data_IF_530812295843
#
_entry.id   IF_530812295843
#
_cell.length_a   1.000
_cell.length_b   1.000
_cell.length_c   1.000
_cell.angle_alpha   90.00
_cell.angle_beta   90.00
_cell.angle_gamma   90.00
#
_symmetry.space_group_name_H-M   'P 1'
#
loop_
_entity.id
_entity.type
_entity.pdbx_description
1 polymer ?
#
# COMPACT_ATOMS: atom_id res chain seq x y z
N UNK A 1 28.50 -6.22 -5.39
CA UNK A 1 29.20 -6.17 -4.17
C UNK A 1 28.26 -7.22 -3.86
N UNK A 2 28.22 -8.49 -3.36
CA UNK A 2 27.15 -9.91 -2.83
C UNK A 2 26.30 -8.78 -1.60
N UNK A 3 25.43 -9.08 -1.48
CA UNK A 3 24.30 -8.81 -0.14
C UNK A 3 23.76 -9.94 0.24
N UNK A 4 23.57 -10.67 1.29
CA UNK A 4 22.99 -11.64 2.01
C UNK A 4 21.23 -11.61 1.97
N UNK A 5 20.92 -10.84 1.74
CA UNK A 5 19.57 -10.87 1.04
C UNK A 5 19.41 -11.90 -0.37
N UNK A 6 20.61 -11.91 -0.92
CA UNK A 6 20.76 -12.48 -2.27
C UNK A 6 21.12 -14.47 -1.47
N UNK A 7 21.88 -13.81 -0.75
CA UNK A 7 22.06 -15.37 0.43
C UNK A 7 20.87 -16.00 0.64
N UNK A 8 20.46 -15.64 1.43
CA UNK A 8 19.08 -16.10 2.08
C UNK A 8 18.30 -16.23 1.04
N UNK A 9 18.23 -15.62 -0.36
CA UNK A 9 17.08 -15.83 -1.41
C UNK A 9 17.99 -17.23 -1.71
N UNK A 10 18.53 -17.29 -2.54
CA UNK A 10 19.35 -18.67 -2.72
C UNK A 10 19.31 -19.88 -2.04
N UNK A 11 19.50 -20.16 -0.35
CA UNK A 11 19.70 -20.69 0.50
C UNK A 11 17.84 -21.00 0.17
N UNK A 12 17.21 -20.23 0.51
CA UNK A 12 15.55 -20.51 0.75
C UNK A 12 14.86 -21.09 -0.26
N UNK A 13 15.58 -20.94 -1.52
CA UNK A 13 14.57 -21.35 -2.72
C UNK A 13 15.33 -22.57 -3.47
N UNK A 14 17.00 -23.58 -2.67
CA UNK A 14 17.70 -23.94 -2.89
C UNK A 14 18.35 -23.59 -4.50
N UNK A 15 18.58 -23.08 -4.67
CA UNK A 15 19.06 -22.48 -6.02
C UNK A 15 20.78 -23.11 -5.88
N UNK A 16 21.04 -24.15 -5.54
CA UNK A 16 22.77 -24.45 -4.89
C UNK A 16 22.82 -26.19 -6.15
N UNK A 17 24.22 -26.14 -6.55
CA UNK A 17 23.95 -27.34 -7.07
C UNK A 17 24.04 -28.90 -5.48
N UNK A 18 22.83 -29.18 -5.40
CA UNK A 18 22.59 -29.92 -4.72
C UNK A 18 23.36 -31.21 -4.71
N UNK A 19 24.14 -31.40 -5.38
CA UNK A 19 24.41 -32.75 -5.50
C UNK A 19 26.11 -32.90 -5.37
N UNK A 20 26.21 -31.69 -5.07
CA UNK A 20 27.97 -31.30 -4.92
C UNK A 20 28.23 -30.52 -3.58
N UNK A 21 27.08 -30.39 -2.62
CA UNK A 21 26.91 -29.64 -1.19
C UNK A 21 28.41 -30.42 -0.65
N UNK A 22 29.28 -29.57 0.16
CA UNK A 22 30.23 -30.05 1.18
C UNK A 22 30.27 -28.87 2.11
N UNK A 23 30.97 -29.04 2.92
CA UNK A 23 31.50 -27.99 4.40
C UNK A 23 32.83 -27.56 3.86
N UNK A 24 33.37 -26.71 3.73
CA UNK A 24 34.68 -26.26 3.83
C UNK A 24 35.37 -27.34 4.30
N UNK A 25 35.37 -27.82 5.15
CA UNK A 25 35.81 -29.29 6.04
C UNK A 25 35.59 -30.18 4.82
N UNK A 26 35.25 -30.38 3.69
CA UNK A 26 34.72 -31.59 2.89
C UNK A 26 33.76 -32.55 3.54
N UNK A 27 32.82 -32.13 4.50
CA UNK A 27 31.69 -33.13 4.32
C UNK A 27 30.64 -32.95 3.66
N UNK A 28 29.70 -34.15 3.44
CA UNK A 28 28.60 -33.81 2.30
C UNK A 28 27.45 -33.18 2.90
N UNK A 29 26.94 -32.52 2.64
CA UNK A 29 25.66 -31.77 2.97
C UNK A 29 24.38 -32.28 1.95
N UNK A 30 23.72 -32.93 2.75
CA UNK A 30 21.66 -33.54 2.70
C UNK A 30 21.14 -32.20 2.78
N UNK A 31 20.27 -31.11 2.18
CA UNK A 31 19.47 -30.21 2.76
C UNK A 31 18.10 -31.18 2.71
N UNK A 32 17.43 -31.56 3.38
CA UNK A 32 16.21 -32.27 3.63
C UNK A 32 15.25 -30.75 3.47
N UNK A 33 15.58 -29.93 4.73
CA UNK A 33 14.09 -28.57 4.64
C UNK A 33 15.22 -27.70 5.14
N UNK A 34 15.75 -26.67 4.62
CA UNK A 34 16.61 -25.59 4.51
C UNK A 34 15.57 -24.34 5.73
N UNK A 35 14.94 -24.69 6.31
CA UNK A 35 14.16 -24.06 7.63
C UNK A 35 13.48 -22.71 7.64
N UNK A 36 12.65 -22.17 7.93
CA UNK A 36 11.88 -21.02 7.84
C UNK A 36 12.82 -19.68 8.05
N UNK A 37 12.48 -19.01 6.76
CA UNK A 37 13.14 -17.67 6.94
C UNK A 37 12.30 -16.63 8.00
N UNK A 38 13.04 -16.37 9.12
CA UNK A 38 12.32 -15.54 10.15
C UNK A 38 12.23 -14.42 9.67
N UNK A 39 13.09 -13.53 9.51
CA UNK A 39 13.55 -12.01 9.56
C UNK A 39 13.12 -11.59 10.56
N UNK A 40 13.34 -12.07 11.73
CA UNK A 40 12.87 -11.68 12.85
C UNK A 40 15.00 -11.92 13.76
N UNK A 41 14.97 -10.88 15.03
CA UNK A 41 15.81 -11.14 15.63
C UNK A 41 15.95 -12.83 15.99
N UNK A 42 17.70 -12.93 16.18
CA UNK A 42 18.40 -14.40 15.99
C UNK A 42 18.37 -14.97 14.76
N UNK A 43 18.68 -16.06 14.79
CA UNK A 43 19.03 -16.62 13.40
C UNK A 43 18.53 -16.69 11.77
N UNK A 44 18.82 -16.66 11.04
CA UNK A 44 18.08 -16.09 9.75
C UNK A 44 16.77 -17.71 9.54
N UNK A 45 17.29 -18.75 9.84
CA UNK A 45 16.51 -19.58 9.37
C UNK A 45 15.64 -20.55 10.63
N UNK A 46 14.81 -20.56 11.19
CA UNK A 46 14.33 -21.90 11.91
C UNK A 46 14.52 -22.96 11.46
N UNK A 47 14.95 -24.05 12.44
CA UNK A 47 14.50 -25.34 12.24
C UNK A 47 14.77 -25.88 10.74
N UNK A 48 15.82 -25.94 10.33
CA UNK A 48 16.43 -26.41 8.70
C UNK A 48 16.80 -28.29 9.62
N UNK A 49 16.38 -28.95 8.51
CA UNK A 49 16.91 -30.22 8.56
C UNK A 49 18.21 -30.82 7.78
N UNK A 50 19.41 -31.28 8.18
CA UNK A 50 20.16 -31.12 6.94
C UNK A 50 21.28 -31.65 7.80
N UNK A 51 21.40 -33.38 6.37
CA UNK A 51 22.23 -34.45 6.70
C UNK A 51 23.63 -34.06 6.61
N UNK A 52 24.87 -33.93 7.53
CA UNK A 52 26.12 -33.16 7.28
C UNK A 52 27.12 -34.10 7.73
N UNK A 53 27.98 -35.15 7.00
CA UNK A 53 28.64 -36.36 6.81
C UNK A 53 27.47 -37.24 7.01
N UNK A 54 27.64 -37.88 8.03
CA UNK A 54 26.40 -39.61 8.79
C UNK A 54 25.39 -38.84 9.71
N UNK A 55 25.41 -37.58 9.82
CA UNK A 55 24.65 -37.09 11.23
C UNK A 55 23.66 -36.56 10.86
N UNK A 56 22.42 -36.88 10.98
CA UNK A 56 21.16 -35.46 10.92
C UNK A 56 21.08 -34.93 11.68
N UNK A 57 20.26 -33.17 11.62
CA UNK A 57 20.68 -32.54 12.39
C UNK A 57 19.12 -32.04 12.29
N UNK A 58 18.83 -31.29 13.31
CA UNK A 58 18.00 -30.55 13.37
C UNK A 58 17.84 -29.17 14.24
N UNK A 59 18.04 -27.61 13.80
CA UNK A 59 18.50 -26.60 14.13
C UNK A 59 18.87 -25.32 13.23
N UNK A 60 18.46 -24.45 13.37
CA UNK A 60 19.14 -23.09 12.86
C UNK A 60 20.42 -22.97 11.65
N UNK A 61 19.98 -21.62 10.69
CA UNK A 61 20.98 -21.71 9.99
C UNK A 61 21.00 -20.23 9.73
N UNK A 62 22.31 -19.97 10.11
CA UNK A 62 22.60 -18.40 9.99
C UNK A 62 23.67 -17.96 8.81
N UNK A 63 23.24 -17.14 8.05
CA UNK A 63 23.62 -16.47 6.65
C UNK A 63 24.48 -15.21 7.12
N UNK A 64 25.90 -15.07 6.28
CA UNK A 64 26.46 -13.67 6.38
C UNK A 64 27.16 -13.61 4.95
N UNK A 65 27.61 -12.40 4.81
CA UNK A 65 28.57 -11.92 3.24
C UNK A 65 30.32 -12.69 3.74
N UNK A 66 30.53 -12.46 4.80
CA UNK A 66 31.97 -13.09 5.38
C UNK A 66 31.83 -13.70 6.54
N UNK A 67 32.42 -14.89 7.05
CA UNK A 67 32.64 -15.74 8.11
C UNK A 67 32.86 -14.91 9.46
N UNK A 68 33.33 -13.68 9.26
CA UNK A 68 33.97 -13.66 10.84
C UNK A 68 33.18 -11.77 10.83
N UNK A 69 32.04 -12.17 10.02
CA UNK A 69 30.43 -10.91 10.71
C UNK A 69 30.31 -11.86 11.85
N UNK A 70 30.32 -13.12 12.25
CA UNK A 70 29.91 -13.94 13.23
C UNK A 70 30.29 -13.41 14.54
N UNK A 71 31.44 -12.89 14.62
CA UNK A 71 31.92 -12.16 15.54
C UNK A 71 31.80 -10.53 15.77
N UNK A 72 31.63 -10.14 14.87
CA UNK A 72 31.20 -8.57 14.83
C UNK A 72 29.83 -8.40 15.26
N UNK A 73 28.94 -9.41 14.97
CA UNK A 73 27.86 -9.23 15.66
C UNK A 73 27.82 -9.80 16.81
N UNK A 74 28.68 -10.60 17.69
CA UNK A 74 28.55 -11.23 18.95
C UNK A 74 27.66 -12.41 19.11
N UNK A 75 27.44 -13.03 17.75
CA UNK A 75 26.53 -14.46 17.76
C UNK A 75 27.29 -15.11 18.46
N UNK A 76 28.59 -15.20 18.56
CA UNK A 76 28.92 -16.52 20.21
C UNK A 76 28.87 -16.28 21.62
N UNK A 77 28.66 -15.20 21.62
CA UNK A 77 27.87 -14.86 23.07
C UNK A 77 26.15 -14.74 23.03
N UNK A 78 25.77 -14.77 22.33
CA UNK A 78 24.06 -14.61 22.33
C UNK A 78 23.56 -16.18 22.63
N UNK A 79 23.03 -16.37 23.27
CA UNK A 79 21.98 -17.78 23.61
C UNK A 79 21.18 -18.26 22.46
N UNK A 80 20.88 -17.15 21.76
CA UNK A 80 19.82 -17.34 20.62
C UNK A 80 20.69 -18.30 19.42
N UNK A 81 21.44 -18.00 19.06
CA UNK A 81 22.88 -18.87 18.10
C UNK A 81 23.60 -19.74 18.22
N UNK A 82 23.33 -21.05 19.83
CA UNK A 82 23.65 -21.79 20.40
C UNK A 82 22.91 -22.97 19.24
N UNK A 83 22.37 -22.93 19.28
CA UNK A 83 21.32 -23.71 18.02
C UNK A 83 21.71 -24.14 16.41
N UNK A 84 23.03 -23.20 16.51
CA UNK A 84 23.16 -23.34 14.55
C UNK A 84 24.03 -24.03 14.24
N UNK A 85 23.41 -25.11 13.65
CA UNK A 85 23.87 -25.85 13.08
C UNK A 85 24.71 -26.07 11.76
N UNK A 86 24.88 -25.08 10.63
CA UNK A 86 24.99 -24.83 9.49
C UNK A 86 25.40 -22.95 8.77
N UNK A 87 26.41 -22.32 9.24
CA UNK A 87 26.68 -21.12 8.95
C UNK A 87 27.12 -21.15 7.40
N UNK A 88 26.39 -20.15 6.70
CA UNK A 88 26.36 -19.98 5.13
C UNK A 88 27.07 -18.64 4.98
N UNK A 89 28.37 -18.76 3.93
CA UNK A 89 28.84 -18.20 4.08
C UNK A 89 28.92 -17.55 2.30
N UNK A 90 29.77 -16.24 1.84
CA UNK A 90 30.24 -16.05 0.89
C UNK A 90 32.00 -15.81 0.35
N UNK A 91 31.84 -15.79 1.46
CA UNK A 91 33.65 -15.50 2.05
C UNK A 91 34.12 -16.13 2.91
N UNK A 92 34.66 -17.52 3.29
CA UNK A 92 34.71 -18.10 4.41
C UNK A 92 36.50 -17.62 4.94
N UNK A 93 36.51 -16.61 5.73
CA UNK A 93 37.74 -15.60 6.39
C UNK A 93 38.24 -15.74 7.25
N UNK A 94 37.59 -16.54 8.37
CA UNK A 94 37.89 -17.11 9.41
C UNK A 94 36.79 -17.97 9.98
N UNK A 95 37.35 -19.01 10.70
CA UNK A 95 36.80 -20.05 11.29
C UNK A 95 36.03 -19.80 12.60
N UNK A 96 34.36 -20.38 12.73
CA UNK A 96 33.91 -19.85 13.47
C UNK A 96 33.32 -21.19 14.60
N UNK A 97 33.22 -20.87 15.76
CA UNK A 97 32.88 -21.39 16.77
C UNK A 97 31.57 -21.59 17.66
N UNK A 98 31.23 -22.31 18.23
CA UNK A 98 29.65 -22.17 19.03
C UNK A 98 30.33 -21.99 20.26
N UNK A 99 29.62 -21.64 21.65
CA UNK A 99 30.08 -21.79 23.06
C UNK A 99 30.35 -22.37 23.54
N UNK A 100 30.65 -23.72 23.07
CA UNK A 100 31.05 -25.46 23.36
C UNK A 100 32.26 -25.50 23.06
N UNK A 101 33.40 -24.05 21.91
CA UNK A 101 34.44 -23.95 21.25
C UNK A 101 34.25 -25.93 20.47
N UNK A 102 33.30 -26.11 20.05
CA UNK A 102 33.14 -27.18 18.82
C UNK A 102 32.94 -25.69 17.08
N UNK A 103 33.72 -26.15 16.34
CA UNK A 103 33.58 -25.80 14.76
C UNK A 103 31.98 -25.44 14.49
N UNK A 104 31.65 -24.52 14.00
CA UNK A 104 30.30 -24.56 13.08
C UNK A 104 30.53 -24.86 11.93
N UNK A 105 30.24 -26.29 11.30
CA UNK A 105 29.81 -26.58 9.87
C UNK A 105 29.63 -25.50 9.25
N UNK A 106 30.27 -25.03 7.61
CA UNK A 106 30.47 -23.74 7.21
C UNK A 106 30.29 -24.50 6.00
N UNK A 107 28.97 -23.81 4.71
CA UNK A 107 28.89 -23.88 3.19
C UNK A 107 29.23 -22.76 2.75
N UNK A 108 30.14 -22.87 1.64
CA UNK A 108 30.84 -22.24 1.44
C UNK A 108 29.96 -21.96 -0.02
N UNK A 109 28.71 -21.16 -0.20
CA UNK A 109 27.74 -20.28 -1.09
C UNK A 109 28.50 -20.19 -2.41
N UNK A 110 29.52 -18.90 -2.74
CA UNK A 110 30.19 -19.02 -3.82
C UNK A 110 30.51 -19.87 -4.54
N UNK A 111 30.64 -21.25 -4.24
CA UNK A 111 31.33 -22.77 -4.75
C UNK A 111 29.49 -23.10 -5.09
N UNK A 112 29.00 -23.03 -4.43
CA UNK A 112 27.63 -23.91 -4.54
C UNK A 112 26.78 -23.58 -5.27
N UNK A 113 26.53 -22.08 -5.41
CA UNK A 113 25.81 -21.42 -6.21
C UNK A 113 25.99 -21.69 -8.00
N UNK A 114 25.13 -22.08 -9.21
CA UNK A 114 25.29 -22.06 -10.20
C UNK A 114 25.99 -20.32 -10.47
N UNK A 115 27.19 -20.86 -11.53
CA UNK A 115 27.31 -19.24 -12.16
C UNK A 115 26.46 -18.44 -12.66
N UNK A 116 25.37 -19.14 -13.29
CA UNK A 116 24.46 -18.52 -14.47
C UNK A 116 23.64 -17.45 -13.69
N UNK A 117 23.29 -18.28 -11.82
CA UNK A 117 22.54 -17.61 -11.54
C UNK A 117 23.55 -16.21 -10.89
N UNK A 118 24.64 -16.50 -10.66
CA UNK A 118 25.40 -15.40 -9.91
C UNK A 118 25.32 -14.06 -11.78
N UNK A 119 25.52 -14.58 -12.14
CA UNK A 119 25.75 -13.56 -13.63
C UNK A 119 24.39 -12.99 -14.05
N UNK A 120 23.15 -13.56 -13.83
CA UNK A 120 21.83 -12.94 -14.10
C UNK A 120 21.98 -11.79 -12.79
N UNK A 121 22.38 -12.40 -11.55
CA UNK A 121 22.02 -11.56 -10.24
C UNK A 121 22.75 -10.17 -10.15
N UNK A 122 24.11 -10.20 -10.60
CA UNK A 122 24.81 -9.51 -10.90
C UNK A 122 24.24 -8.15 -12.26
N UNK A 123 23.67 -8.96 -13.08
CA UNK A 123 23.32 -8.31 -14.48
C UNK A 123 21.79 -7.60 -13.86
N UNK A 124 21.23 -8.13 -13.04
CA UNK A 124 19.99 -7.52 -12.14
C UNK A 124 20.20 -6.06 -11.25
N UNK A 125 21.18 -6.16 -10.82
CA UNK A 125 21.77 -5.14 -9.69
C UNK A 125 22.66 -4.57 -10.01
N UNK A 126 23.15 -4.40 -11.19
CA UNK A 126 23.92 -3.40 -12.11
C UNK A 126 23.12 -2.10 -12.11
N UNK A 127 23.26 -1.27 -12.05
CA UNK A 127 22.58 0.17 -12.25
C UNK A 127 22.02 0.49 -13.70
N UNK A 128 20.58 0.44 -13.57
CA UNK A 128 20.12 0.47 -14.74
C UNK A 128 19.26 2.15 -14.63
N UNK A 129 18.47 2.72 -16.05
CA UNK A 129 18.16 4.11 -16.14
C UNK A 129 16.77 4.29 -15.05
N UNK A 130 15.83 3.20 -14.93
CA UNK A 130 14.79 3.69 -14.66
C UNK A 130 14.56 2.51 -13.78
N UNK A 131 14.66 0.96 -14.16
CA UNK A 131 14.48 0.08 -12.70
C UNK A 131 15.74 -1.31 -12.96
N UNK A 132 15.78 -1.69 -12.14
CA UNK A 132 16.70 -2.87 -12.16
C UNK A 132 16.57 -4.35 -13.04
N UNK A 133 15.21 -4.39 -13.26
CA UNK A 133 14.94 -5.40 -14.17
C UNK A 133 14.89 -4.91 -15.83
N UNK A 134 15.23 -3.40 -16.18
CA UNK A 134 14.44 -2.96 -17.54
C UNK A 134 14.74 -4.05 -18.91
N UNK A 135 15.99 -4.17 -18.95
CA UNK A 135 16.19 -5.48 -20.36
C UNK A 135 16.06 -6.47 -20.13
N UNK A 136 15.52 -7.05 -18.67
CA UNK A 136 15.32 -8.68 -18.79
C UNK A 136 13.38 -8.45 -18.94
N UNK A 137 13.22 -7.51 -18.44
CA UNK A 137 11.71 -7.73 -18.70
C UNK A 137 10.86 -8.03 -19.49
N UNK A 138 11.29 -7.62 -21.06
CA UNK A 138 10.58 -8.33 -22.20
C UNK A 138 10.71 -9.90 -21.87
N UNK A 139 12.01 -10.42 -21.33
CA UNK A 139 11.81 -12.11 -21.25
C UNK A 139 10.94 -12.82 -19.87
N UNK A 140 10.63 -11.50 -19.32
CA UNK A 140 9.58 -12.60 -18.23
C UNK A 140 8.44 -13.40 -18.63
N UNK A 141 8.00 -14.27 -18.64
CA UNK A 141 6.79 -14.56 -19.44
C UNK A 141 5.72 -14.08 -18.67
N UNK A 142 4.89 -13.89 -19.48
CA UNK A 142 3.36 -13.10 -19.42
C UNK A 142 2.68 -13.25 -17.99
N UNK A 143 2.37 -14.50 -17.88
CA UNK A 143 1.83 -15.42 -16.98
C UNK A 143 2.61 -15.02 -15.44
N UNK A 144 3.93 -15.08 -15.72
CA UNK A 144 4.44 -14.47 -14.14
C UNK A 144 4.39 -12.77 -14.03
N UNK A 145 4.40 -11.95 -15.26
CA UNK A 145 3.74 -10.81 -14.81
C UNK A 145 2.61 -10.44 -14.51
N UNK A 146 1.51 -10.90 -15.29
CA UNK A 146 0.34 -11.45 -14.76
C UNK A 146 0.19 -11.08 -13.37
N UNK A 147 0.55 -13.28 -12.95
CA UNK A 147 -0.03 -13.00 -11.61
C UNK A 147 0.80 -12.00 -10.68
N UNK A 148 2.22 -11.75 -10.52
CA UNK A 148 2.58 -10.67 -9.78
C UNK A 148 1.95 -9.54 -9.70
N UNK A 149 1.34 -8.56 -10.90
CA UNK A 149 0.80 -7.78 -10.68
C UNK A 149 -0.59 -7.56 -9.82
N UNK A 150 -1.51 -9.29 -10.10
CA UNK A 150 -2.35 -9.52 -9.06
C UNK A 150 -1.82 -9.45 -7.19
N UNK A 151 -0.70 -9.92 -7.24
CA UNK A 151 -0.16 -9.85 -5.78
C UNK A 151 0.15 -8.68 -5.30
N UNK A 152 0.71 -7.69 -6.20
CA UNK A 152 0.92 -6.30 -5.78
C UNK A 152 -0.37 -5.90 -5.69
N UNK A 153 -1.75 -6.08 -6.32
CA UNK A 153 -2.74 -5.01 -6.47
C UNK A 153 -3.24 -5.67 -4.68
N UNK A 154 -3.41 -6.82 -4.28
CA UNK A 154 -3.77 -7.33 -3.17
C UNK A 154 -2.91 -6.93 -2.09
N UNK A 155 -1.78 -6.53 -2.08
CA UNK A 155 -0.65 -6.16 -1.20
C UNK A 155 -0.93 -4.54 -0.98
N UNK A 156 -1.73 -4.33 -1.82
CA UNK A 156 -1.74 -2.90 -2.32
C UNK A 156 -2.67 -2.45 -1.47
N UNK A 157 -3.91 -3.04 -1.41
CA UNK A 157 -5.22 -3.36 -0.92
C UNK A 157 -5.35 -3.61 0.63
N UNK A 158 -4.23 -4.53 1.26
CA UNK A 158 -4.38 -4.74 2.57
C UNK A 158 -3.74 -3.80 3.19
N UNK A 159 -2.48 -3.10 2.71
CA UNK A 159 -2.25 -1.66 3.42
C UNK A 159 -3.30 -0.78 3.48
N UNK A 160 -4.18 -0.50 2.42
CA UNK A 160 -5.23 0.48 2.71
C UNK A 160 -6.52 -0.07 3.34
N UNK A 161 -6.43 -1.41 3.68
CA UNK A 161 -7.56 -1.55 4.70
C UNK A 161 -6.76 -1.63 6.38
N UNK A 162 -5.61 -1.78 7.07
CA UNK A 162 -5.17 -1.45 8.35
C UNK A 162 -5.64 -0.45 8.54
N UNK A 163 -5.35 1.45 8.19
CA UNK A 163 -6.13 2.13 8.34
C UNK A 163 -7.61 2.75 8.63
N UNK A 164 -8.36 1.70 7.88
CA UNK A 164 -10.01 1.54 7.61
C UNK A 164 -10.13 1.16 9.10
N UNK A 165 -9.63 -0.50 9.29
CA UNK A 165 -10.00 -0.89 10.50
C UNK A 165 -9.67 -0.13 11.62
N UNK A 166 -8.47 0.66 12.08
CA UNK A 166 -8.27 1.17 13.11
C UNK A 166 -9.20 2.43 12.88
N UNK A 167 -10.05 3.19 11.90
CA UNK A 167 -10.82 4.06 11.86
C UNK A 167 -12.44 3.41 12.50
N UNK A 168 -12.56 1.85 12.26
CA UNK A 168 -13.87 1.27 12.49
C UNK A 168 -14.15 1.12 13.91
N UNK A 169 -12.68 0.82 14.88
CA UNK A 169 -12.85 0.30 15.99
C UNK A 169 -13.07 2.16 16.75
N UNK A 170 -12.22 3.01 16.35
CA UNK A 170 -12.36 4.54 16.91
C UNK A 170 -13.85 4.65 16.95
N UNK A 171 -14.62 4.64 15.80
CA UNK A 171 -16.24 4.94 15.42
C UNK A 171 -17.01 3.90 15.62
N UNK A 172 -16.04 3.24 17.06
CA UNK A 172 -17.33 1.92 17.91
C UNK A 172 -17.60 1.03 16.59
N UNK A 173 -17.39 0.87 15.59
CA UNK A 173 -17.86 -0.12 14.49
C UNK A 173 -18.87 0.53 13.54
N UNK A 174 -19.06 1.62 13.46
CA UNK A 174 -20.06 2.39 12.90
C UNK A 174 -19.43 2.76 11.61
N UNK A 175 -19.96 1.81 10.12
CA UNK A 175 -19.72 1.50 8.77
C UNK A 175 -19.96 2.90 7.91
N UNK A 176 -20.79 3.71 8.55
CA UNK A 176 -21.02 5.22 7.67
C UNK A 176 -20.40 6.24 8.66
N UNK A 177 -19.86 5.80 9.83
CA UNK A 177 -19.36 6.89 9.99
C UNK A 177 -17.48 6.73 9.52
N UNK A 178 -17.02 5.50 9.00
CA UNK A 178 -15.63 4.86 8.43
C UNK A 178 -15.71 5.90 7.02
N UNK A 179 -16.88 5.25 6.20
CA UNK A 179 -17.22 5.65 5.24
C UNK A 179 -17.12 7.63 4.72
N UNK A 180 -17.72 8.29 5.82
CA UNK A 180 -17.89 9.20 5.57
C UNK A 180 -16.21 9.90 5.67
N UNK A 181 -15.39 9.80 6.85
CA UNK A 181 -14.18 10.10 7.10
C UNK A 181 -13.01 9.73 5.83
N UNK A 182 -13.25 8.43 5.30
CA UNK A 182 -12.39 8.17 3.68
C UNK A 182 -13.10 8.80 2.69
N UNK A 183 -14.15 9.24 2.53
CA UNK A 183 -15.23 10.15 1.46
C UNK A 183 -14.77 11.69 1.89
N UNK A 184 -14.01 11.97 3.31
CA UNK A 184 -13.98 13.36 3.12
C UNK A 184 -12.69 13.19 2.91
N UNK A 185 -11.70 12.75 3.27
CA UNK A 185 -10.16 12.34 2.53
C UNK A 185 -9.88 12.19 0.75
N UNK A 186 -10.85 11.10 0.59
CA UNK A 186 -11.03 11.32 -0.71
C UNK A 186 -11.03 12.58 -1.68
N UNK A 187 -12.38 13.09 -1.08
CA UNK A 187 -12.27 14.30 -1.67
C UNK A 187 -11.18 15.43 -1.31
N UNK A 188 -10.78 15.31 -0.61
CA UNK A 188 -9.75 16.33 -0.66
C UNK A 188 -8.32 15.85 -1.40
N UNK A 189 -8.08 14.38 -2.24
CA UNK A 189 -7.23 14.43 -2.77
C UNK A 189 -5.87 14.14 -2.22
N UNK A 190 -4.86 14.34 -3.09
CA UNK A 190 -3.51 13.91 -2.26
C UNK A 190 -3.02 15.44 -1.64
N UNK A 191 -3.81 16.77 -2.01
CA UNK A 191 -3.19 17.89 -1.40
C UNK A 191 -3.93 18.12 -0.06
N UNK A 192 -5.64 18.18 -0.15
CA UNK A 192 -6.19 18.33 1.70
C UNK A 192 -6.71 17.47 1.74
N UNK A 193 -6.34 16.13 1.52
CA UNK A 193 -6.54 14.87 2.56
C UNK A 193 -6.81 14.70 3.77
N UNK A 194 -5.49 15.11 4.13
CA UNK A 194 -5.28 15.29 5.52
C UNK A 194 -6.64 15.95 6.03
N UNK A 195 -6.33 17.64 5.52
CA UNK A 195 -6.91 18.51 6.06
C UNK A 195 -8.82 18.62 6.26
N UNK A 196 -9.30 17.49 5.28
CA UNK A 196 -10.70 16.90 5.10
C UNK A 196 -10.99 15.58 6.07
N UNK A 197 -9.89 14.99 6.17
CA UNK A 197 -10.07 13.80 6.89
C UNK A 197 -10.14 14.26 8.40
N UNK A 198 -9.07 15.21 8.75
CA UNK A 198 -9.05 15.84 10.25
C UNK A 198 -10.34 16.57 10.57
N UNK A 199 -10.91 16.99 9.30
CA UNK A 199 -11.79 18.07 9.46
C UNK A 199 -13.22 16.92 9.85
N UNK A 200 -13.27 15.91 8.73
CA UNK A 200 -14.30 14.95 9.73
C UNK A 200 -14.24 13.98 10.96
N UNK A 201 -13.26 14.11 11.36
CA UNK A 201 -13.13 13.51 12.75
C UNK A 201 -13.67 14.58 13.61
N UNK A 202 -13.27 15.56 13.41
CA UNK A 202 -13.91 16.75 14.57
C UNK A 202 -15.09 17.19 14.55
N UNK A 203 -15.74 17.04 13.38
CA UNK A 203 -17.52 17.08 12.77
C UNK A 203 -18.16 16.09 13.57
N UNK A 204 -17.48 14.70 13.47
CA UNK A 204 -18.23 13.51 13.81
C UNK A 204 -19.52 12.59 12.45
N UNK A 205 -19.43 11.52 12.54
CA UNK A 205 -20.60 11.59 12.13
C UNK A 205 -21.89 12.00 12.92
N UNK A 206 -22.08 11.42 13.81
CA UNK A 206 -23.10 11.87 14.83
C UNK A 206 -23.90 12.98 14.66
N UNK A 207 -22.61 14.15 14.51
CA UNK A 207 -23.27 15.73 14.79
C UNK A 207 -23.61 15.81 13.14
N UNK A 208 -23.03 15.23 12.04
CA UNK A 208 -22.66 15.36 10.71
C UNK A 208 -24.30 15.08 9.87
N UNK A 209 -24.92 13.84 10.69
CA UNK A 209 -25.78 12.52 10.69
C UNK A 209 -27.24 13.56 11.58
N UNK A 210 -27.01 14.59 12.21
CA UNK A 210 -28.15 15.52 12.75
C UNK A 210 -28.73 16.18 11.70
N UNK A 211 -27.63 17.16 11.21
CA UNK A 211 -27.96 18.54 10.22
C UNK A 211 -28.40 17.36 8.89
N UNK A 212 -28.08 16.20 8.55
CA UNK A 212 -28.45 15.55 6.97
C UNK A 212 -29.21 16.28 6.38
N UNK A 213 -30.87 16.35 6.86
CA UNK A 213 -31.37 17.10 6.28
C UNK A 213 -31.81 18.79 6.02
N UNK A 214 -30.44 19.41 6.60
CA UNK A 214 -30.28 20.61 5.67
C UNK A 214 -29.02 21.22 5.11
N UNK A 215 -28.87 20.80 3.86
CA UNK A 215 -28.11 21.47 3.15
C UNK A 215 -26.94 22.29 3.23
N UNK A 216 -27.62 23.69 3.73
CA UNK A 216 -26.76 24.58 4.60
C UNK A 216 -26.02 24.89 5.71
N UNK A 217 -26.58 23.32 6.78
CA UNK A 217 -25.72 23.11 7.52
C UNK A 217 -24.95 22.38 7.27
N UNK A 218 -24.55 21.28 6.67
CA UNK A 218 -23.76 20.24 5.91
C UNK A 218 -22.82 21.46 5.32
N UNK A 219 -23.03 22.22 4.77
CA UNK A 219 -22.08 23.54 3.91
C UNK A 219 -21.38 23.80 5.27
N UNK A 220 -22.23 24.59 6.02
CA UNK A 220 -21.76 25.56 7.19
C UNK A 220 -20.63 24.51 8.33
N UNK A 221 -20.95 23.31 8.40
CA UNK A 221 -20.03 22.88 9.00
C UNK A 221 -19.15 22.22 8.26
N UNK A 222 -18.92 21.20 7.33
CA UNK A 222 -17.89 21.35 6.44
C UNK A 222 -16.73 22.74 6.44
N UNK A 223 -17.14 23.65 5.52
CA UNK A 223 -16.62 24.90 5.69
C UNK A 223 -15.99 25.34 6.78
N UNK A 224 -16.82 25.74 7.74
CA UNK A 224 -16.45 25.95 9.34
C UNK A 224 -15.49 25.68 10.15
N UNK A 225 -15.45 23.95 9.59
CA UNK A 225 -14.58 23.17 10.59
C UNK A 225 -13.11 23.18 9.92
N UNK A 226 -13.39 23.07 8.15
CA UNK A 226 -12.11 23.29 7.45
C UNK A 226 -11.65 24.81 7.21
N UNK A 227 -11.86 25.94 8.05
CA UNK A 227 -11.34 27.04 8.39
C UNK A 227 -12.02 28.14 6.94
N UNK A 228 -12.96 28.05 6.19
CA UNK A 228 -13.26 28.86 5.14
C UNK A 228 -14.32 29.92 5.96
N UNK A 229 -14.55 30.22 6.83
CA UNK A 229 -15.84 30.96 7.24
C UNK A 229 -14.99 31.66 8.23
N UNK A 230 -13.58 32.46 8.18
CA UNK A 230 -13.21 33.55 9.39
C UNK A 230 -13.15 34.60 8.57
N UNK A 231 -13.82 34.96 7.35
CA UNK A 231 -13.82 36.27 6.51
C UNK A 231 -14.91 36.91 6.70
N UNK A 232 -14.91 38.19 6.70
CA UNK A 232 -16.14 39.45 6.55
C UNK A 232 -16.61 39.06 4.96
N UNK A 233 -17.74 38.58 5.43
CA UNK A 233 -18.87 38.54 3.76
C UNK A 233 -19.86 39.18 3.31
N UNK A 234 -19.32 39.44 2.11
CA UNK A 234 -20.15 40.43 1.44
C UNK A 234 -22.16 39.60 0.88
N UNK A 235 -21.60 38.57 0.12
CA UNK A 235 -22.66 37.94 -0.24
C UNK A 235 -23.73 37.17 0.84
N UNK A 236 -24.60 37.54 0.43
CA UNK A 236 -25.89 37.36 1.26
C UNK A 236 -26.12 35.44 1.64
N UNK A 237 -25.68 34.67 0.81
CA UNK A 237 -25.24 33.06 1.08
C UNK A 237 -24.30 33.29 1.83
N UNK A 238 -23.05 33.88 1.81
CA UNK A 238 -21.95 33.86 2.46
C UNK A 238 -22.12 34.31 3.78
N UNK A 239 -22.72 34.86 4.78
CA UNK A 239 -23.25 35.85 5.41
C UNK A 239 -24.11 34.46 6.15
N UNK A 240 -25.09 33.85 5.40
CA UNK A 240 -26.01 32.76 6.20
C UNK A 240 -25.40 31.46 6.10
N UNK A 241 -24.30 31.06 5.48
CA UNK A 241 -23.57 30.16 6.40
C UNK A 241 -22.33 30.35 7.46
N UNK A 242 -22.05 31.65 7.49
CA UNK A 242 -21.25 31.77 8.22
C UNK A 242 -21.97 31.97 9.30
N UNK A 243 -23.08 32.72 8.99
CA UNK A 243 -24.03 32.55 11.13
C UNK A 243 -24.29 31.53 11.37
N UNK A 244 -25.07 30.27 10.43
CA UNK A 244 -25.29 29.00 10.63
C UNK A 244 -24.01 28.17 11.24
N UNK A 245 -22.60 28.47 10.99
CA UNK A 245 -21.69 27.74 11.54
C UNK A 245 -21.52 28.12 12.76
N UNK A 246 -21.30 29.48 13.08
CA UNK A 246 -21.83 30.39 14.51
C UNK A 246 -22.75 29.40 15.29
N UNK A 247 -23.76 29.18 14.89
CA UNK A 247 -25.39 28.35 15.43
C UNK A 247 -25.10 27.24 16.01
N UNK A 248 -24.23 26.48 14.45
CA UNK A 248 -23.28 24.84 14.73
C UNK A 248 -22.71 24.90 15.94
N UNK A 249 -21.62 25.65 16.21
CA UNK A 249 -20.53 26.28 16.98
C UNK A 249 -21.64 26.08 18.34
N UNK A 250 -22.11 26.71 18.45
CA UNK A 250 -22.63 26.77 19.58
C UNK A 250 -23.51 25.79 20.17
N UNK A 251 -24.45 25.08 19.08
CA UNK A 251 -25.48 23.92 19.48
C UNK A 251 -24.09 22.48 20.09
N UNK A 252 -23.56 22.40 19.34
CA UNK A 252 -21.76 21.32 19.24
C UNK A 252 -20.77 21.74 20.10
N UNK A 253 -20.06 21.97 21.33
CA UNK A 253 -19.31 22.56 21.62
C UNK A 253 -17.71 21.84 21.47
N UNK A 254 -18.00 20.77 20.92
CA UNK A 254 -16.42 20.02 20.36
C UNK A 254 -16.20 20.19 18.96
N UNK A 255 -16.49 21.30 18.42
CA UNK A 255 -16.49 21.85 16.78
C UNK A 255 -16.00 23.04 17.17
N UNK A 256 -14.25 22.66 16.16
CA UNK A 256 -13.94 23.95 16.08
C UNK A 256 -12.84 24.03 14.65
N UNK A 257 -11.79 24.94 14.72
CA UNK A 257 -11.31 25.16 13.32
C UNK A 257 -10.38 23.65 13.58
N UNK A 258 -10.16 23.08 12.11
CA UNK A 258 -8.99 22.16 11.56
C UNK A 258 -7.27 22.89 11.99
N UNK A 259 -6.22 22.24 12.68
CA UNK A 259 -4.90 23.22 12.69
C UNK A 259 -4.68 22.73 11.31
N UNK A 260 -4.61 21.86 10.21
CA UNK A 260 -3.89 21.39 8.82
C UNK A 260 -4.79 22.21 7.69
N UNK A 261 -4.02 23.17 7.60
CA UNK A 261 -4.24 24.27 6.45
C UNK A 261 -4.44 23.73 5.21
N UNK A 262 -5.92 24.30 4.88
CA UNK A 262 -6.61 23.70 3.47
C UNK A 262 -5.92 24.79 2.54
N UNK A 263 -5.47 24.07 1.37
CA UNK A 263 -4.88 24.89 -0.03
C UNK A 263 -5.67 24.31 -1.27
N UNK A 264 -5.41 25.66 -1.76
CA UNK A 264 -6.19 26.00 -3.55
C UNK A 264 -4.92 25.96 -4.17
N UNK A 265 -3.93 26.52 -3.58
CA UNK A 265 -2.63 26.35 -4.82
C UNK A 265 -2.36 25.16 -5.45
N UNK A 266 -1.77 25.17 -6.90
CA UNK A 266 -1.91 24.04 -7.84
C UNK A 266 -3.25 23.36 -8.23
N UNK A 267 -4.50 23.83 -7.83
CA UNK A 267 -5.81 22.79 -8.18
C UNK A 267 -6.37 23.50 -9.43
N UNK A 268 -6.77 23.04 -10.25
CA UNK A 268 -8.01 23.49 -11.11
C UNK A 268 -9.30 23.95 -10.38
N UNK A 269 -9.85 25.02 -10.53
CA UNK A 269 -11.05 25.50 -10.41
C UNK A 269 -11.99 24.17 -9.87
N UNK A 270 -12.27 23.17 -10.47
CA UNK A 270 -13.25 22.27 -10.01
C UNK A 270 -13.09 21.66 -9.22
N UNK A 271 -11.34 21.45 -9.09
CA UNK A 271 -10.95 20.56 -7.50
C UNK A 271 -10.87 21.51 -6.83
N UNK A 272 -10.95 22.93 -6.58
CA UNK A 272 -11.37 23.77 -5.24
C UNK A 272 -11.80 22.72 -4.00
N UNK A 273 -11.01 23.18 -3.08
CA UNK A 273 -11.38 22.38 -1.59
C UNK A 273 -13.13 23.02 -1.45
N UNK A 274 -13.29 23.93 -1.75
CA UNK A 274 -15.13 24.82 -1.52
C UNK A 274 -15.87 24.17 -2.56
N UNK A 275 -15.34 23.79 -3.93
CA UNK A 275 -16.23 22.74 -4.45
C UNK A 275 -16.70 21.72 -4.20
N UNK A 276 -15.12 20.59 -3.60
CA UNK A 276 -15.46 19.37 -3.10
C UNK A 276 -16.18 19.45 -1.59
N UNK A 277 -16.15 19.83 -0.67
CA UNK A 277 -16.93 20.27 0.39
C UNK A 277 -18.39 20.49 -0.35
N UNK A 278 -18.88 21.37 -0.97
CA UNK A 278 -20.18 21.44 -1.41
C UNK A 278 -20.35 20.23 -1.96
N UNK A 279 -19.62 19.83 -2.78
CA UNK A 279 -19.93 18.37 -3.78
C UNK A 279 -20.48 17.45 -2.59
N UNK A 280 -19.74 16.95 -1.33
CA UNK A 280 -19.49 16.08 0.31
C UNK A 280 -20.90 16.45 0.32
N UNK A 281 -21.23 17.82 0.77
CA UNK A 281 -22.51 18.24 1.65
C UNK A 281 -23.52 17.54 0.75
N UNK A 282 -23.59 18.30 -0.45
CA UNK A 282 -24.81 17.70 -1.56
C UNK A 282 -24.78 16.21 -1.76
N UNK A 283 -23.58 15.32 -1.70
CA UNK A 283 -24.01 13.55 -1.94
C UNK A 283 -24.90 13.46 -0.93
N UNK A 284 -24.40 14.04 0.47
CA UNK A 284 -24.49 12.93 1.87
C UNK A 284 -26.11 13.79 2.04
N UNK A 285 -26.61 15.10 1.53
CA UNK A 285 -28.03 15.48 2.03
C UNK A 285 -28.84 14.47 0.56
N UNK A 286 -28.72 14.08 -0.06
CA UNK A 286 -29.13 13.62 -1.29
C UNK A 286 -29.27 12.12 -0.76
N UNK A 287 -28.30 11.75 -0.50
CA UNK A 287 -28.20 10.06 -0.03
C UNK A 287 -27.45 9.78 1.29
N UNK A 288 -28.34 10.32 2.16
CA UNK A 288 -28.29 9.88 3.83
C UNK A 288 -27.79 8.72 4.48
N UNK A 289 -27.78 7.58 3.70
CA UNK A 289 -27.80 6.30 4.19
C UNK A 289 -26.91 5.28 3.05
N UNK A 290 -25.87 6.19 2.53
CA UNK A 290 -24.29 6.08 1.50
C UNK A 290 -23.93 4.14 1.61
N UNK A 291 -23.49 3.88 2.88
CA UNK A 291 -22.80 3.11 3.07
C UNK A 291 -23.73 1.49 2.19
N UNK A 292 -24.88 1.48 2.85
CA UNK A 292 -25.68 0.03 2.40
C UNK A 292 -25.92 0.21 1.02
N UNK A 293 -26.04 1.25 -0.21
CA UNK A 293 -25.91 1.77 -1.05
C UNK A 293 -25.42 1.54 -2.21
N UNK A 294 -23.92 1.51 -1.24
CA UNK A 294 -22.23 1.33 -1.86
C UNK A 294 -22.32 -0.28 -1.83
N UNK A 295 -22.56 -0.38 -0.49
CA UNK A 295 -21.83 -2.02 -0.40
C UNK A 295 -22.70 -2.89 -1.78
N UNK A 296 -24.29 -2.80 -1.69
CA UNK A 296 -25.28 -3.57 -2.62
C UNK A 296 -24.98 -3.14 -4.13
N UNK A 297 -24.51 -1.56 -4.33
CA UNK A 297 -24.25 -1.46 -5.97
C UNK A 297 -23.14 -2.10 -6.42
N UNK A 298 -21.62 -2.55 -5.46
CA UNK A 298 -20.45 -3.18 -5.42
C UNK A 298 -20.52 -4.55 -6.22
N UNK A 299 -21.26 -4.86 -4.91
CA UNK A 299 -21.71 -6.48 -5.31
C UNK A 299 -22.58 -7.34 -6.46
N UNK A 300 -23.59 -5.97 -6.50
CA UNK A 300 -23.94 -6.32 -7.91
C UNK A 300 -23.78 -5.86 -9.27
N UNK A 301 -22.46 -5.13 -9.37
CA UNK A 301 -21.73 -4.67 -10.30
C UNK A 301 -22.71 -3.52 -10.84
N UNK A 302 -23.47 -2.43 -10.06
CA UNK A 302 -24.54 -1.67 -10.65
C UNK A 302 -23.58 -0.27 -10.52
N UNK A 303 -24.33 0.66 -11.51
CA UNK A 303 -24.18 1.55 -11.56
C UNK A 303 -24.06 2.86 -10.56
N UNK A 304 -22.80 3.45 -10.36
CA UNK A 304 -22.77 4.49 -9.30
C UNK A 304 -23.42 5.36 -9.61
N UNK A 305 -23.92 6.04 -10.31
CA UNK A 305 -24.64 7.49 -10.33
C UNK A 305 -25.76 8.11 -9.92
N UNK A 306 -25.25 7.69 -8.63
CA UNK A 306 -25.77 8.21 -7.31
C UNK A 306 -24.77 8.97 -6.67
N UNK A 307 -23.75 8.96 -6.88
CA UNK A 307 -22.67 9.88 -6.98
C UNK A 307 -22.47 11.04 -7.82
N UNK A 308 -23.16 11.05 -8.55
CA UNK A 308 -23.36 12.34 -9.81
C UNK A 308 -24.17 13.44 -9.37
N UNK A 309 -23.94 13.76 -8.13
CA UNK A 309 -24.59 14.67 -7.46
C UNK A 309 -24.14 16.03 -7.97
N UNK A 310 -24.92 17.61 -8.26
CA UNK A 310 -24.31 18.52 -8.66
C UNK A 310 -24.29 19.20 -7.11
N UNK A 311 -23.42 20.49 -6.95
CA UNK A 311 -23.64 21.57 -6.14
C UNK A 311 -24.65 22.65 -5.71
N UNK A 312 -24.97 22.99 -4.75
CA UNK A 312 -26.08 24.22 -4.87
C UNK A 312 -25.84 24.98 -5.29
N UNK A 313 -26.88 25.96 -5.69
CA UNK A 313 -27.13 27.14 -7.08
C UNK A 313 -25.87 28.18 -6.69
N UNK A 314 -25.48 28.38 -5.29
CA UNK A 314 -24.45 29.02 -5.18
C UNK A 314 -23.46 29.04 -5.75
N UNK A 315 -22.93 27.81 -5.38
CA UNK A 315 -21.31 27.04 -6.06
C UNK A 315 -21.61 26.68 -7.77
N UNK A 316 -22.84 27.35 -8.71
CA UNK A 316 -23.06 26.79 -9.80
C UNK A 316 -22.22 28.14 -10.46
N UNK A 317 -21.97 29.36 -9.84
CA UNK A 317 -21.51 30.79 -9.96
C UNK A 317 -20.16 30.95 -9.27
N UNK A 318 -20.15 30.27 -8.03
CA UNK A 318 -18.71 30.78 -7.26
C UNK A 318 -17.81 29.37 -7.26
N UNK A 319 -16.84 29.84 -7.34
CA UNK A 319 -15.42 28.74 -7.28
C UNK A 319 -14.60 28.80 -5.76
N UNK A 320 -14.95 30.04 -5.43
CA UNK A 320 -14.38 30.33 -3.74
C UNK A 320 -15.91 31.20 -3.38
N UNK A 321 -15.88 31.25 -1.67
CA UNK A 321 -16.41 32.44 -1.29
C UNK A 321 -16.34 33.58 -1.81
N UNK A 322 -17.26 34.38 -1.86
CA UNK A 322 -17.63 36.09 -2.36
C UNK A 322 -17.20 36.55 -3.43
N UNK A 323 -16.66 35.38 -4.54
CA UNK A 323 -16.47 35.91 -5.88
C UNK A 323 -16.92 34.91 -6.75
N UNK A 324 -18.17 36.01 -7.39
CA UNK A 324 -18.90 35.08 -8.45
C UNK A 324 -17.99 35.07 -9.54
N UNK A 325 -18.65 34.05 -10.17
CA UNK A 325 -17.99 33.96 -11.97
C UNK A 325 -18.97 33.27 -12.90
N UNK A 326 -18.61 33.20 -14.31
CA UNK A 326 -19.71 32.58 -15.42
C UNK A 326 -20.19 31.11 -14.70
N UNK A 327 -21.12 30.99 -14.64
CA UNK A 327 -22.15 29.65 -13.55
C UNK A 327 -21.91 28.91 -14.86
N UNK A 328 -21.61 27.52 -14.06
CA UNK A 328 -21.38 26.35 -15.15
C UNK A 328 -21.70 25.02 -14.31
N UNK A 329 -22.27 24.29 -15.06
CA UNK A 329 -22.36 22.85 -13.86
C UNK A 329 -21.67 22.26 -13.17
N UNK A 330 -21.15 21.97 -11.93
CA UNK A 330 -20.11 21.74 -10.69
C UNK A 330 -20.56 20.23 -10.60
N UNK A 331 -20.22 19.20 -10.88
CA UNK A 331 -20.97 18.09 -10.50
C UNK A 331 -19.61 16.71 -10.54
N UNK A 332 -20.05 15.66 -9.31
CA UNK A 332 -18.75 14.96 -9.38
C UNK A 332 -18.84 14.15 -10.48
N UNK A 333 -17.58 14.36 -11.49
CA UNK A 333 -17.42 14.00 -12.69
C UNK A 333 -17.20 12.06 -12.58
N UNK A 334 -17.56 11.48 -13.46
CA UNK A 334 -17.44 9.85 -14.07
C UNK A 334 -15.87 9.65 -13.35
N UNK A 335 -14.73 10.35 -13.92
CA UNK A 335 -13.31 10.28 -13.66
C UNK A 335 -13.17 10.55 -12.05
N UNK A 336 -14.10 11.24 -10.98
CA UNK A 336 -13.47 11.90 -10.15
C UNK A 336 -14.47 10.13 -9.40
N UNK A 337 -15.56 10.13 -9.64
CA UNK A 337 -16.30 8.43 -9.30
C UNK A 337 -15.24 7.86 -9.02
N UNK A 338 -14.72 6.98 -10.41
CA UNK A 338 -13.68 6.08 -10.55
C UNK A 338 -12.76 5.97 -9.55
N UNK A 339 -12.08 7.41 -9.67
CA UNK A 339 -10.99 7.83 -8.57
C UNK A 339 -11.33 7.32 -7.37
N UNK A 340 -12.44 7.80 -6.84
CA UNK A 340 -12.78 7.52 -5.14
C UNK A 340 -13.47 5.88 -4.99
N UNK A 341 -13.78 5.33 -6.07
CA UNK A 341 -14.04 3.72 -6.52
C UNK A 341 -12.96 2.88 -6.46
N UNK A 342 -11.55 3.04 -7.01
CA UNK A 342 -10.66 2.29 -6.83
C UNK A 342 -9.79 2.94 -5.24
N UNK A 343 -9.73 4.05 -4.91
CA UNK A 343 -8.76 4.30 -3.86
C UNK A 343 -9.58 4.33 -2.37
N UNK A 344 -11.18 5.15 -2.18
CA UNK A 344 -12.04 5.03 -0.97
C UNK A 344 -12.98 3.53 -1.19
N UNK A 345 -13.46 3.44 -2.37
CA UNK A 345 -14.75 2.30 -1.88
C UNK A 345 -14.63 0.91 -2.01
N UNK A 346 -13.50 0.17 -3.13
CA UNK A 346 -13.20 -0.90 -2.54
C UNK A 346 -12.76 -0.94 -1.76
N UNK A 347 -11.23 -0.66 -0.67
CA UNK A 347 -10.86 -0.84 -0.01
C UNK A 347 -11.63 -0.56 1.40
N UNK A 348 -12.95 0.09 1.29
CA UNK A 348 -13.98 -0.07 2.49
C UNK A 348 -14.89 -1.05 2.39
N UNK A 349 -15.33 -1.82 0.77
CA UNK A 349 -15.87 -2.55 0.75
C UNK A 349 -15.02 -4.02 0.96
N UNK A 350 -13.73 -4.16 0.43
CA UNK A 350 -12.82 -5.40 0.73
C UNK A 350 -13.38 -5.46 2.74
N UNK A 351 -12.35 -4.16 3.05
CA UNK A 351 -13.11 -4.69 4.72
C UNK A 351 -13.84 -5.01 5.45
N UNK A 352 -14.89 -4.39 5.07
CA UNK A 352 -16.13 -4.82 5.20
C UNK A 352 -16.65 -6.46 5.32
N UNK A 353 -16.44 -6.77 3.67
CA UNK A 353 -16.40 -7.93 3.97
C UNK A 353 -15.63 -9.45 4.37
N UNK A 354 -14.42 -8.75 4.63
CA UNK A 354 -13.47 -9.24 5.48
C UNK A 354 -13.89 -9.46 6.72
N UNK A 355 -14.68 -8.65 7.54
CA UNK A 355 -14.96 -8.10 8.56
C UNK A 355 -16.26 -9.07 9.31
N UNK A 356 -17.22 -8.88 7.91
CA UNK A 356 -18.04 -10.08 8.41
C UNK A 356 -17.64 -12.06 8.17
N UNK A 357 -16.82 -11.93 7.79
CA UNK A 357 -16.17 -13.40 7.12
C UNK A 357 -16.41 -13.66 5.84
N UNK A 358 -16.88 -12.79 5.01
CA UNK A 358 -17.92 -13.13 3.56
C UNK A 358 -16.97 -12.52 2.83
N UNK A 359 -15.84 -12.90 2.40
CA UNK A 359 -15.26 -11.95 1.71
C UNK A 359 -15.60 -12.59 0.28
N UNK A 360 -15.78 -11.58 -1.10
CA UNK A 360 -15.81 -12.32 -2.17
C UNK A 360 -15.38 -11.27 -3.12
N UNK A 361 -15.01 -11.64 -4.61
CA UNK A 361 -14.73 -11.34 -5.00
C UNK A 361 -15.30 -9.99 -6.68
N UNK A 362 -16.44 -9.49 -6.18
CA UNK A 362 -17.65 -8.98 -6.95
C UNK A 362 -16.80 -7.82 -7.36
N UNK A 363 -16.26 -7.35 -6.42
CA UNK A 363 -15.96 -5.51 -7.12
C UNK A 363 -14.37 -6.16 -7.98
N UNK A 364 -14.12 -6.90 -8.08
CA UNK A 364 -12.82 -7.53 -9.13
C UNK A 364 -13.24 -7.06 -10.71
N UNK A 365 -14.70 -7.61 -10.94
CA UNK A 365 -15.23 -7.60 -12.42
C UNK A 365 -15.13 -5.90 -12.31
N UNK A 366 -16.08 -5.21 -11.88
CA UNK A 366 -15.82 -4.13 -11.39
C UNK A 366 -14.56 -2.93 -12.10
N UNK A 367 -13.82 -3.42 -10.99
CA UNK A 367 -12.43 -3.28 -11.56
C UNK A 367 -12.01 -3.38 -12.68
N UNK A 368 -11.82 -4.41 -13.32
CA UNK A 368 -11.46 -4.76 -14.76
C UNK A 368 -12.60 -4.30 -15.52
N UNK A 369 -13.43 -3.45 -15.55
CA UNK A 369 -14.09 -3.07 -16.60
C UNK A 369 -13.37 -0.84 -16.39
N UNK A 370 -12.52 -0.73 -15.71
CA UNK A 370 -12.23 0.38 -15.29
C UNK A 370 -10.86 0.46 -16.26
N UNK A 371 -10.35 1.36 -17.40
CA UNK A 371 -9.08 1.97 -17.61
C UNK A 371 -8.30 2.31 -17.16
N UNK A 372 -6.85 1.80 -16.98
CA UNK A 372 -5.55 1.85 -16.93
C UNK A 372 -5.76 3.43 -16.50
N UNK A 373 -5.10 3.58 -14.95
CA UNK A 373 -4.60 5.24 -14.91
C UNK A 373 -3.60 5.54 -15.88
N UNK A 374 -3.77 6.72 -16.05
CA UNK A 374 -2.47 7.65 -16.73
C UNK A 374 -1.84 8.42 -15.95
N UNK A 375 -0.47 7.93 -15.99
CA UNK A 375 0.44 8.19 -15.56
C UNK A 375 2.11 8.12 -15.99
N UNK A 376 2.97 8.55 -15.45
CA UNK A 376 4.17 8.03 -15.83
C UNK A 376 4.90 6.84 -15.21
N UNK A 377 4.52 6.77 -14.55
CA UNK A 377 5.11 5.27 -13.79
C UNK A 377 4.21 4.23 -14.52
N UNK A 378 2.71 4.08 -14.93
CA UNK A 378 1.95 3.28 -15.72
C UNK A 378 2.59 3.38 -17.33
N UNK A 379 2.94 4.84 -17.88
CA UNK A 379 3.16 4.90 -18.89
C UNK A 379 4.77 4.32 -19.19
N UNK A 380 5.75 4.61 -18.03
CA UNK A 380 7.15 3.97 -18.63
C UNK A 380 6.45 2.20 -18.36
N UNK A 381 5.91 1.56 -17.64
CA UNK A 381 5.77 0.00 -17.43
C UNK A 381 5.24 -0.25 -18.93
N UNK A 382 4.26 0.38 -19.56
CA UNK A 382 3.60 -0.71 -20.88
C UNK A 382 4.69 -0.01 -21.89
N UNK A 383 5.54 1.26 -21.75
CA UNK A 383 6.58 0.76 -22.60
C UNK A 383 7.77 0.06 -22.69
N UNK A 384 7.97 -0.98 -21.04
CA UNK A 384 8.74 -1.81 -20.72
C UNK A 384 8.07 -3.14 -21.18
N UNK A 385 7.04 -3.19 -22.04
CA UNK A 385 6.36 -4.63 -22.48
C UNK A 385 5.73 -4.86 -20.96
N UNK A 386 5.71 -4.12 -19.76
CA UNK A 386 4.35 -4.61 -18.57
C UNK A 386 3.40 -4.11 -18.98
N UNK A 387 2.29 -4.74 -19.78
CA UNK A 387 1.34 -4.24 -19.88
C UNK A 387 -0.09 -4.37 -19.36
N UNK A 388 -0.39 -2.92 -18.66
CA UNK A 388 -1.73 -2.55 -17.97
C UNK A 388 -3.19 -2.97 -18.80
N UNK A 389 -3.80 -3.67 -18.46
CA UNK A 389 -5.01 -3.68 -19.00
C UNK A 389 -6.57 -2.79 -18.14
N UNK A 390 -6.41 -3.03 -17.18
CA UNK A 390 -7.23 -2.09 -16.28
C UNK A 390 -6.36 -1.54 -15.10
N UNK A 391 -7.56 -1.02 -14.31
CA UNK A 391 -7.11 -0.27 -13.19
C UNK A 391 -6.34 -0.92 -12.50
N UNK A 392 -6.48 -2.17 -11.92
CA UNK A 392 -6.09 -2.77 -10.92
C UNK A 392 -4.57 -3.30 -11.58
N UNK A 393 -4.43 -3.42 -12.99
CA UNK A 393 -2.96 -3.48 -13.33
C UNK A 393 -2.23 -1.75 -13.11
N UNK A 394 -2.75 -1.03 -12.97
CA UNK A 394 -2.16 0.25 -13.24
C UNK A 394 -1.45 0.39 -11.63
N UNK A 395 -2.89 0.17 -10.77
CA UNK A 395 -2.82 0.53 -9.26
C UNK A 395 -1.24 -0.62 -8.71
N UNK A 396 -1.15 -1.66 -9.35
CA UNK A 396 -0.02 -2.93 -9.25
C UNK A 396 1.08 -2.05 -9.55
N UNK A 397 1.58 -1.62 -10.67
CA UNK A 397 2.95 -0.96 -11.11
C UNK A 397 2.79 0.20 -10.15
N UNK A 398 2.67 0.96 -9.87
CA UNK A 398 2.54 1.73 -8.86
C UNK A 398 3.16 1.68 -7.78
N UNK A 399 2.24 0.71 -7.24
CA UNK A 399 2.98 -0.45 -5.91
C UNK A 399 4.25 -1.23 -6.26
N UNK A 400 4.57 -1.79 -7.42
CA UNK A 400 5.71 -2.18 -8.01
C UNK A 400 6.67 -1.14 -7.99
N UNK A 401 6.65 -0.29 -8.34
CA UNK A 401 7.78 0.69 -8.50
C UNK A 401 7.98 1.65 -7.16
N UNK A 402 7.24 1.61 -6.23
CA UNK A 402 7.01 2.49 -5.04
C UNK A 402 7.79 2.07 -4.13
N UNK A 403 7.43 0.67 -3.74
CA UNK A 403 7.75 -0.26 -3.05
C UNK A 403 8.54 -1.27 -3.16
N UNK A 404 9.05 -1.57 -4.49
CA UNK A 404 9.99 -2.75 -4.98
C UNK A 404 11.02 -2.50 -5.46
N UNK A 405 10.80 -1.44 -6.65
CA UNK A 405 11.82 -0.99 -7.38
C UNK A 405 13.02 0.09 -7.24
N UNK A 406 11.88 0.88 -6.20
CA UNK A 406 12.80 2.21 -5.90
C UNK A 406 13.66 1.66 -4.46
N UNK A 407 12.88 0.66 -3.80
CA UNK A 407 13.48 0.21 -2.22
C UNK A 407 14.95 -1.12 -3.13
N UNK A 408 15.28 -1.19 -4.03
CA UNK A 408 15.61 -2.34 -4.50
C UNK A 408 15.59 -3.97 -4.24
N UNK A 409 14.29 -3.67 -4.08
CA UNK A 409 13.78 -4.98 -3.69
C UNK A 409 13.69 -6.44 -4.64
N UNK A 410 14.47 -6.48 -5.67
CA UNK A 410 14.47 -7.16 -6.39
C UNK A 410 14.46 -8.81 -6.24
N UNK A 411 15.20 -9.34 -4.82
CA UNK A 411 15.19 -10.91 -4.78
C UNK A 411 13.48 -11.06 -3.82
N UNK A 412 13.07 -10.17 -3.27
CA UNK A 412 11.16 -10.13 -3.04
C UNK A 412 10.21 -9.97 -4.20
N UNK A 413 10.77 -9.74 -5.79
CA UNK A 413 9.87 -9.25 -6.32
C UNK A 413 9.64 -10.95 -7.46
N UNK A 414 8.17 -10.71 -7.23
CA UNK A 414 8.11 -12.39 -8.49
C UNK A 414 8.90 -12.14 -9.99
N UNK A 415 8.76 -11.19 -10.43
CA UNK A 415 9.82 -10.84 -11.59
C UNK A 415 11.04 -10.53 -11.18
N UNK A 416 11.63 -10.11 -10.33
CA UNK A 416 13.14 -10.11 -10.30
C UNK A 416 13.73 -11.87 -9.94
N UNK A 417 12.85 -12.88 -9.07
CA UNK A 417 12.98 -13.83 -8.93
C UNK A 417 13.09 -14.17 -10.24
N UNK A 418 12.34 -14.69 -10.92
CA UNK A 418 12.32 -15.37 -12.13
C UNK A 418 13.02 -15.13 -13.20
N UNK A 419 13.90 -13.89 -13.33
CA UNK A 419 14.83 -13.21 -13.87
C UNK A 419 16.10 -13.78 -13.63
N UNK A 420 16.27 -14.22 -12.21
CA UNK A 420 17.67 -14.90 -11.60
C UNK A 420 17.31 -16.23 -11.92
N UNK A 421 16.14 -16.96 -12.13
CA UNK A 421 15.76 -18.64 -12.25
C UNK A 421 16.66 -18.52 -13.82
N UNK A 422 15.78 -17.88 -14.96
CA UNK A 422 15.95 -18.05 -15.82
C UNK A 422 17.82 -18.13 -17.09
N UNK A 423 17.63 -19.75 -17.00
CA UNK A 423 18.64 -20.36 -17.73
C UNK A 423 17.83 -20.84 -19.11
#
# INVERSE_FOLDING_TARGET
MVKEDFLHFVWKNQWLEVSKLQTVCGKNIIVHHPGQYTQLSGPDFFNAQITIGNQKWAGNVEVHVNASDWYIHQHEEDVKYHNVILHLVWNYDVEVYQSNEQPIPVLDLKNAIPPEVYKNYQNLIAPKKWIFCENSLPNVPELIKSKWLETLYFERLQLKTEPILTSLENTKHNWEAVLFLELAKGFGLNTNGKAFYEMANIITWETFQKEISHLKHLEALLFGVAGLLNDSFQDQYAKEINHTWQFLQAKYPHLQTITTTVEFFKQRPDNFPTIRLAQLASLYYHQPFLFSKLIHSIETSSSLSFLQVEVSDYWKSHYTIDHETKATKKKISNSFSQLLLVNVLVPIFYSYQNYQGKPTESWIEVLEKIAPEKNHIVDRFQALTLKCKNVMDSQAVIQLKNNYCDHRKCMQCGIGQKILQNT
#
